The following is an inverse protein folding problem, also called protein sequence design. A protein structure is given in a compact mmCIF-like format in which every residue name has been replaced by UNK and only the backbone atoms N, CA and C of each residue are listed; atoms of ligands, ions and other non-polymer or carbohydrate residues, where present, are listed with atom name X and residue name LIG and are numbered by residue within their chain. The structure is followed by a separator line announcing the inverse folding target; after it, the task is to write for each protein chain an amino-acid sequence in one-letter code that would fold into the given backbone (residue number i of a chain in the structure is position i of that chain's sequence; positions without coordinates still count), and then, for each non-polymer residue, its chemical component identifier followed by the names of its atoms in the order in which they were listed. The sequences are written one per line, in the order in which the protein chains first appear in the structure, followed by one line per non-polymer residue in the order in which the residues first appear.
data_IF_041360225956
#
_entry.id   IF_041360225956
#
_cell.length_a   1.000
_cell.length_b   1.000
_cell.length_c   1.000
_cell.angle_alpha   90.00
_cell.angle_beta   90.00
_cell.angle_gamma   90.00
#
_symmetry.space_group_name_H-M   'P 1'
#
loop_
_entity.id
_entity.type
_entity.pdbx_description
1 polymer ?
#
# COMPACT_ATOMS: atom_id res chain seq x y z
N UNK A 1 14.05 -2.54 -6.41
CA UNK A 1 12.99 -2.38 -8.08
C UNK A 1 13.41 -3.70 -8.99
N UNK A 2 12.35 -3.64 -9.88
CA UNK A 2 11.76 -4.94 -10.84
C UNK A 2 11.76 -4.49 -12.42
N UNK A 3 12.29 -5.10 -12.96
CA UNK A 3 11.77 -5.08 -14.44
C UNK A 3 10.03 -6.12 -14.69
N UNK A 4 9.14 -5.10 -15.12
CA UNK A 4 7.77 -5.48 -15.49
C UNK A 4 7.48 -5.60 -16.54
N UNK A 5 6.91 -6.66 -17.35
CA UNK A 5 6.40 -6.78 -18.62
C UNK A 5 5.37 -6.58 -19.07
N UNK A 6 4.65 -5.00 -19.53
CA UNK A 6 3.42 -4.90 -19.82
C UNK A 6 2.67 -5.80 -21.02
N UNK A 7 3.72 -6.74 -22.04
CA UNK A 7 3.70 -7.11 -23.22
C UNK A 7 4.69 -7.94 -23.47
N UNK A 8 4.44 -9.06 -24.12
CA UNK A 8 5.61 -9.81 -24.74
C UNK A 8 7.00 -8.90 -25.21
N UNK A 9 6.95 -7.65 -25.66
CA UNK A 9 7.97 -6.82 -26.44
C UNK A 9 8.37 -5.62 -25.71
N UNK A 10 7.08 -4.58 -24.73
CA UNK A 10 7.14 -4.31 -23.46
C UNK A 10 7.25 -4.32 -22.59
N UNK A 11 8.52 -3.95 -21.70
CA UNK A 11 9.10 -3.47 -20.54
C UNK A 11 9.28 -1.95 -19.90
N UNK A 12 8.82 -2.08 -18.62
CA UNK A 12 9.35 -1.06 -17.60
C UNK A 12 9.76 -1.51 -16.44
N UNK A 13 10.93 -0.82 -15.83
CA UNK A 13 11.07 -0.41 -14.58
C UNK A 13 10.32 0.07 -13.81
N UNK A 14 9.57 -1.07 -12.34
CA UNK A 14 9.24 -0.21 -11.31
C UNK A 14 10.30 -0.22 -10.28
N UNK A 15 10.64 0.75 -9.59
CA UNK A 15 10.96 1.35 -8.31
C UNK A 15 10.52 1.55 -7.07
N UNK A 16 10.70 1.10 -6.00
CA UNK A 16 10.31 1.53 -4.53
C UNK A 16 11.10 1.93 -4.13
N UNK A 17 10.96 2.69 -3.45
CA UNK A 17 11.86 3.99 -2.66
C UNK A 17 11.05 3.80 -1.30
N UNK A 18 11.97 3.44 0.04
CA UNK A 18 10.51 3.08 1.28
C UNK A 18 11.72 3.99 2.17
N UNK A 19 10.59 5.26 2.87
CA UNK A 19 11.58 6.12 4.05
C UNK A 19 10.50 5.25 5.56
N UNK A 20 11.34 5.25 6.20
CA UNK A 20 11.10 4.74 7.90
C UNK A 20 10.97 5.80 8.81
N UNK A 21 10.27 6.43 9.31
CA UNK A 21 10.60 6.98 11.01
C UNK A 21 9.32 7.46 11.29
N UNK A 22 8.32 7.43 12.14
CA UNK A 22 8.40 6.35 12.83
C UNK A 22 7.25 5.11 12.25
N UNK A 23 6.71 5.69 11.38
CA UNK A 23 6.97 4.18 10.32
C UNK A 23 7.10 4.51 9.02
N UNK A 24 6.92 3.40 8.14
CA UNK A 24 7.37 3.10 6.68
C UNK A 24 6.82 3.96 5.67
N UNK A 25 6.63 4.22 4.84
CA UNK A 25 6.16 4.80 3.49
C UNK A 25 6.61 4.41 2.42
N UNK A 26 6.28 3.51 1.17
CA UNK A 26 7.01 3.52 -0.10
C UNK A 26 6.19 4.56 -1.12
N UNK A 27 6.96 4.88 -1.88
CA UNK A 27 6.62 5.44 -3.57
C UNK A 27 7.16 4.89 -4.23
N UNK A 28 6.19 4.50 -5.14
CA UNK A 28 6.55 4.42 -6.75
C UNK A 28 7.11 4.95 -7.94
N UNK A 29 7.94 4.68 -8.09
CA UNK A 29 8.37 5.39 -10.15
C UNK A 29 8.37 4.27 -10.62
N UNK A 30 8.30 4.85 -11.94
CA UNK A 30 8.45 4.07 -13.10
C UNK A 30 9.34 4.39 -14.28
N UNK A 31 9.64 3.53 -15.33
CA UNK A 31 11.27 4.29 -15.96
C UNK A 31 10.67 3.21 -16.70
N UNK A 32 10.99 3.73 -18.40
CA UNK A 32 11.43 3.05 -19.57
C UNK A 32 12.58 2.03 -18.89
N UNK A 33 13.00 1.08 -19.80
CA UNK A 33 14.13 0.34 -19.92
C UNK A 33 15.37 1.39 -20.10
N UNK A 34 15.77 2.46 -20.71
CA UNK A 34 16.20 3.83 -20.92
C UNK A 34 16.25 4.50 -19.67
N UNK A 35 15.52 4.38 -18.60
CA UNK A 35 15.90 5.09 -17.44
C UNK A 35 14.97 6.75 -18.04
N UNK A 36 13.80 6.91 -18.50
CA UNK A 36 13.15 7.92 -18.87
C UNK A 36 11.97 7.77 -17.83
N UNK A 37 11.63 8.60 -16.91
CA UNK A 37 10.56 8.68 -16.32
C UNK A 37 9.11 8.71 -16.83
N UNK A 38 8.35 7.33 -16.50
CA UNK A 38 7.05 7.67 -16.88
C UNK A 38 5.77 7.83 -15.27
N UNK A 39 4.56 8.18 -16.32
CA UNK A 39 3.61 8.82 -15.08
C UNK A 39 3.33 7.75 -14.55
N UNK A 40 3.17 7.35 -12.95
CA UNK A 40 3.04 6.30 -12.41
C UNK A 40 1.06 5.63 -12.18
N UNK A 41 0.53 6.64 -12.30
CA UNK A 41 -0.88 6.05 -12.40
C UNK A 41 -1.22 5.88 -13.47
N UNK A 42 -0.51 5.27 -14.51
CA UNK A 42 -0.61 4.68 -15.70
C UNK A 42 -0.59 3.60 -15.22
N UNK A 43 0.34 3.04 -14.16
CA UNK A 43 1.03 1.36 -13.94
C UNK A 43 0.25 1.22 -12.96
N UNK A 44 -0.08 2.23 -11.52
CA UNK A 44 -0.39 1.64 -10.70
C UNK A 44 -1.53 2.41 -10.19
N UNK A 45 -2.75 1.95 -9.69
CA UNK A 45 -3.56 2.16 -8.45
C UNK A 45 -2.75 2.07 -7.48
N UNK A 46 -2.70 3.00 -6.45
CA UNK A 46 -2.51 2.86 -4.99
C UNK A 46 -4.16 2.52 -4.12
N UNK A 47 -3.96 1.48 -2.94
CA UNK A 47 -4.94 1.17 -2.20
C UNK A 47 -5.27 2.42 -0.74
N UNK A 48 -6.48 2.40 -1.50
CA UNK A 48 -6.93 3.38 0.05
C UNK A 48 -7.08 2.85 0.86
N UNK A 49 -7.43 3.29 2.22
CA UNK A 49 -7.38 2.70 4.03
C UNK A 49 -8.44 1.56 4.17
N UNK A 50 -9.12 1.86 3.13
CA UNK A 50 -10.46 0.99 3.32
C UNK A 50 -10.28 -0.44 2.50
N UNK A 51 -9.23 -0.70 1.60
CA UNK A 51 -8.74 -1.78 1.33
C UNK A 51 -8.10 -2.41 2.06
N UNK A 52 -7.77 -2.13 3.26
CA UNK A 52 -6.86 -2.81 4.14
C UNK A 52 -7.74 -3.07 5.48
N UNK A 53 -8.76 -3.06 5.70
CA UNK A 53 -10.32 -2.61 6.46
C UNK A 53 -11.52 -4.07 6.00
N UNK A 54 -11.74 -4.45 7.09
CA UNK A 54 -12.91 -5.50 6.84
C UNK A 54 -14.29 -4.56 6.86
N UNK A 55 -14.84 -4.98 5.98
CA UNK A 55 -16.34 -3.71 6.06
C UNK A 55 -17.05 -3.93 7.37
N UNK A 56 -17.23 -2.72 8.07
CA UNK A 56 -18.36 -2.87 9.56
C UNK A 56 -19.63 -3.46 8.64
N UNK A 57 -20.18 -4.21 10.18
CA UNK A 57 -21.59 -4.37 9.85
C UNK A 57 -22.42 -3.34 10.69
N UNK A 58 -23.78 -3.18 10.65
CA UNK A 58 -24.54 -2.42 11.53
C UNK A 58 -24.56 -2.11 12.70
N UNK A 59 -23.58 -3.02 13.73
CA UNK A 59 -23.12 -3.44 15.42
C UNK A 59 -22.06 -2.35 15.15
N UNK A 60 -21.17 -2.36 14.43
CA UNK A 60 -19.65 -2.09 14.53
C UNK A 60 -19.47 -0.60 13.62
N UNK A 61 -20.16 -0.23 12.75
CA UNK A 61 -20.53 0.80 12.02
C UNK A 61 -19.58 2.37 12.66
N UNK A 62 -20.39 2.73 13.58
CA UNK A 62 -19.90 3.66 14.33
C UNK A 62 -18.89 4.05 15.15
N UNK A 63 -18.37 2.61 15.20
CA UNK A 63 -17.12 2.55 16.00
C UNK A 63 -15.71 2.61 14.88
N UNK A 64 -15.98 1.85 14.11
CA UNK A 64 -15.71 1.88 12.91
C UNK A 64 -14.94 3.41 11.97
N UNK A 65 -16.38 3.87 12.17
CA UNK A 65 -16.19 5.39 11.43
C UNK A 65 -15.62 6.49 12.41
N UNK A 66 -15.81 6.50 13.70
CA UNK A 66 -14.99 6.76 14.55
C UNK A 66 -13.39 6.57 14.64
N UNK A 67 -12.63 5.69 14.85
CA UNK A 67 -11.21 5.18 14.38
C UNK A 67 -11.18 5.40 12.85
N UNK A 68 -11.37 5.34 12.06
CA UNK A 68 -11.28 5.54 10.67
C UNK A 68 -10.83 7.18 10.35
N UNK A 69 -11.67 8.17 11.20
CA UNK A 69 -11.58 9.38 10.74
C UNK A 69 -10.83 9.67 11.88
N UNK A 70 -9.97 9.07 13.14
CA UNK A 70 -8.91 9.41 13.52
C UNK A 70 -7.36 9.20 12.75
N UNK A 71 -7.59 8.51 11.69
CA UNK A 71 -6.51 8.24 10.98
C UNK A 71 -6.12 8.90 9.74
N UNK A 72 -5.46 9.95 10.12
CA UNK A 72 -4.77 11.42 9.64
C UNK A 72 -3.35 11.62 8.21
N UNK A 73 -3.09 10.20 8.27
CA UNK A 73 -2.40 9.91 7.43
C UNK A 73 -2.59 8.53 6.88
N UNK A 74 -2.38 8.39 5.18
CA UNK A 74 -2.18 6.70 4.86
C UNK A 74 -0.76 6.39 4.46
N UNK A 75 -0.03 5.61 5.36
CA UNK A 75 1.51 5.11 5.49
C UNK A 75 1.34 3.59 4.71
N UNK A 76 2.30 3.46 3.91
CA UNK A 76 1.73 2.12 3.05
C UNK A 76 3.71 1.40 3.09
N UNK A 77 4.00 0.67 3.75
CA UNK A 77 5.04 -0.39 3.08
C UNK A 77 4.77 -1.70 1.70
N UNK A 78 5.64 -1.37 0.86
CA UNK A 78 5.65 -2.07 -0.53
C UNK A 78 7.01 -2.85 -0.38
N UNK A 79 6.26 -4.16 -0.83
CA UNK A 79 7.56 -4.54 -1.20
C UNK A 79 7.18 -6.03 -2.31
N UNK A 80 8.16 -5.93 -2.94
CA UNK A 80 8.26 -6.78 -4.19
C UNK A 80 8.47 -8.03 -3.45
N UNK A 81 7.72 -9.43 -4.06
CA UNK A 81 8.11 -10.92 -3.96
C UNK A 81 9.36 -11.41 -4.48
N UNK A 82 10.30 -11.40 -4.01
CA UNK A 82 11.56 -12.40 -4.51
C UNK A 82 11.64 -13.07 -6.15
N UNK A 83 10.72 -14.25 -6.08
CA UNK A 83 10.53 -15.16 -6.62
C UNK A 83 9.33 -14.82 -7.63
N UNK A 84 8.36 -14.56 -7.46
CA UNK A 84 7.04 -14.46 -7.62
C UNK A 84 6.92 -13.33 -8.62
N UNK A 85 5.72 -12.43 -9.81
CA UNK A 85 5.80 -11.36 -10.30
C UNK A 85 4.38 -10.51 -9.11
N UNK A 86 4.85 -10.95 -7.61
CA UNK A 86 3.61 -9.99 -6.57
C UNK A 86 4.47 -8.98 -5.97
N UNK A 87 3.21 -8.18 -5.62
CA UNK A 87 3.36 -6.91 -5.11
C UNK A 87 2.94 -6.65 -3.88
N UNK A 88 3.42 -6.63 -2.52
CA UNK A 88 2.75 -6.84 -1.64
C UNK A 88 2.80 -5.58 -0.93
N UNK A 89 1.43 -5.05 -0.53
CA UNK A 89 1.60 -3.52 0.11
C UNK A 89 0.76 -3.68 1.27
N UNK A 90 1.55 -3.51 2.26
CA UNK A 90 1.23 -3.53 4.06
C UNK A 90 0.56 -1.66 4.54
N UNK A 91 -0.43 -1.78 5.61
CA UNK A 91 -0.40 -1.03 6.01
C UNK A 91 0.62 -0.38 7.14
N UNK A 92 1.28 0.60 7.08
CA UNK A 92 2.18 1.09 8.77
C UNK A 92 1.47 2.27 8.91
N UNK A 93 0.33 2.97 8.66
CA UNK A 93 -0.59 3.35 9.66
C UNK A 93 -0.53 3.19 10.94
N UNK A 94 -0.67 2.00 11.91
CA UNK A 94 -0.58 1.78 12.72
C UNK A 94 0.56 2.21 13.50
N UNK A 95 1.84 2.21 12.87
CA UNK A 95 3.18 2.30 13.36
C UNK A 95 3.48 3.62 14.06
N UNK A 96 2.93 4.48 14.07
CA UNK A 96 2.31 5.76 14.10
C UNK A 96 1.28 6.44 14.82
N UNK A 97 0.46 5.70 14.95
CA UNK A 97 -0.81 5.82 16.24
C UNK A 97 -0.33 5.78 17.51
N UNK A 98 -1.49 6.13 18.36
CA UNK A 98 -1.47 6.06 19.78
C UNK A 98 -2.07 4.19 19.89
N UNK A 99 -1.21 3.73 20.90
CA UNK A 99 -2.00 2.68 20.86
C UNK A 99 -3.02 2.19 21.28
N UNK A 100 -3.72 3.06 22.14
CA UNK A 100 -5.27 2.80 21.93
C UNK A 100 -5.91 3.14 20.68
N UNK A 101 -5.70 3.94 19.12
CA UNK A 101 -6.01 4.13 17.97
C UNK A 101 -5.85 3.16 17.29
N UNK A 102 -4.37 2.77 17.44
CA UNK A 102 -3.88 1.29 16.54
C UNK A 102 -4.47 0.21 17.20
N UNK A 103 -4.98 -0.09 18.42
CA UNK A 103 -5.84 -1.12 18.90
C UNK A 103 -6.91 -1.12 18.02
N UNK A 104 -7.94 0.05 18.59
CA UNK A 104 -9.39 -0.20 17.51
C UNK A 104 -9.27 -0.40 15.90
N UNK A 105 -8.11 0.48 15.76
CA UNK A 105 -7.97 -0.31 14.03
C UNK A 105 -7.73 -1.35 13.50
N UNK A 106 -6.89 -2.36 14.27
CA UNK A 106 -5.94 -3.25 14.31
C UNK A 106 -8.02 -4.24 14.58
N UNK A 107 -8.67 -3.87 15.39
CA UNK A 107 -9.77 -4.89 14.94
C UNK A 107 -10.66 -5.05 13.21
N UNK A 108 -10.44 -4.14 12.71
CA UNK A 108 -11.13 -3.64 11.35
C UNK A 108 -9.90 -4.37 10.79
N UNK A 109 -8.33 -4.12 10.73
CA UNK A 109 -7.58 -5.09 9.93
C UNK A 109 -7.95 -6.22 9.04
N UNK A 110 -7.90 -5.96 7.77
CA UNK A 110 -8.31 -7.33 6.97
C UNK A 110 -6.81 -8.25 6.72
N UNK A 111 -5.65 -7.59 6.34
CA UNK A 111 -4.35 -7.79 5.97
C UNK A 111 -3.77 -6.77 5.18
N UNK A 112 -2.52 -7.25 4.18
CA UNK A 112 -1.81 -6.58 3.31
C UNK A 112 -2.36 -6.57 1.33
N UNK A 113 -2.42 -5.59 0.94
CA UNK A 113 -3.20 -6.04 -0.61
C UNK A 113 -2.00 -6.61 -1.54
N UNK A 114 -2.29 -7.13 -2.41
CA UNK A 114 -1.38 -7.86 -2.98
C UNK A 114 -2.07 -7.57 -4.71
N UNK A 115 -1.05 -7.37 -5.20
CA UNK A 115 -1.24 -6.95 -6.77
C UNK A 115 -0.29 -7.81 -7.81
N UNK A 116 -0.79 -8.85 -8.87
CA UNK A 116 0.09 -9.69 -9.32
C UNK A 116 0.78 -8.91 -10.69
N UNK A 117 1.77 -8.17 -10.50
CA UNK A 117 2.50 -7.60 -11.86
C UNK A 117 2.99 -8.25 -13.07
#
# INVERSE_FOLDING_TARGET
MKVLALSDTTKIVCAISTACAPACDSRFSFYTTDWKRLPASRYISLPALGDFLTTPDSTTIYAFEEVRNSVDLLLMKADFNKESSELTIALTTMDYLSDEVAGKLKEFYRGPVVYKC
#
